data_IF_313156993967
#
_entry.id   IF_313156993967
#
_cell.length_a   1.000
_cell.length_b   1.000
_cell.length_c   1.000
_cell.angle_alpha   90.00
_cell.angle_beta   90.00
_cell.angle_gamma   90.00
#
_symmetry.space_group_name_H-M   'P 1'
#
loop_
_entity.id
_entity.type
_entity.pdbx_description
1 polymer ?
#
# COMPACT_ATOMS: atom_id res chain seq x y z
N UNK A 1 3.67 -14.24 7.28
CA UNK A 1 4.76 -14.68 7.61
C UNK A 1 5.67 -13.57 8.01
N UNK A 2 6.46 -13.80 9.08
CA UNK A 2 7.44 -12.94 9.33
C UNK A 2 8.47 -12.88 8.18
N UNK A 3 9.12 -11.54 8.02
CA UNK A 3 10.61 -11.80 7.55
C UNK A 3 11.36 -12.67 7.29
N UNK A 4 11.63 -12.75 9.06
CA UNK A 4 12.78 -13.33 9.43
C UNK A 4 12.51 -15.01 9.55
N UNK A 5 11.16 -15.12 9.07
CA UNK A 5 10.89 -16.85 9.03
C UNK A 5 11.79 -17.48 7.69
N UNK A 6 11.95 -18.61 8.12
CA UNK A 6 12.30 -19.88 6.27
C UNK A 6 11.38 -19.57 5.72
N UNK A 7 10.34 -19.51 6.10
CA UNK A 7 8.79 -19.86 5.24
C UNK A 7 8.73 -18.42 4.28
N UNK A 8 9.48 -17.15 4.48
CA UNK A 8 9.43 -16.47 3.31
C UNK A 8 10.60 -16.18 2.58
N UNK A 9 11.98 -16.76 3.28
CA UNK A 9 12.84 -16.78 2.42
C UNK A 9 12.54 -17.73 0.93
N UNK A 10 12.02 -18.75 1.21
CA UNK A 10 11.41 -20.35 0.10
C UNK A 10 10.41 -19.51 -0.77
N UNK A 11 9.53 -18.60 0.15
CA UNK A 11 8.10 -17.83 -0.81
C UNK A 11 8.62 -17.36 -1.83
N UNK A 12 9.77 -15.75 -1.57
CA UNK A 12 9.85 -14.66 -2.24
C UNK A 12 10.29 -15.75 -3.40
N UNK A 13 11.56 -15.99 -3.32
CA UNK A 13 12.05 -16.97 -4.73
C UNK A 13 11.01 -17.35 -5.61
N UNK A 14 10.32 -18.32 -4.79
CA UNK A 14 9.09 -18.77 -5.62
C UNK A 14 8.10 -18.09 -6.46
N UNK A 15 7.71 -16.87 -5.91
CA UNK A 15 6.68 -16.34 -6.28
C UNK A 15 7.32 -15.31 -7.63
N UNK A 16 8.60 -14.70 -6.87
CA UNK A 16 9.80 -14.37 -8.71
C UNK A 16 10.02 -15.48 -10.04
N UNK A 17 10.01 -16.75 -9.55
CA UNK A 17 9.87 -17.48 -10.18
C UNK A 17 8.92 -17.50 -10.96
N UNK A 18 7.53 -17.84 -10.31
CA UNK A 18 6.26 -18.10 -11.25
C UNK A 18 6.36 -16.94 -11.91
N UNK A 19 6.76 -15.36 -11.53
CA UNK A 19 6.23 -13.94 -12.03
C UNK A 19 6.95 -14.18 -13.76
N UNK A 20 8.43 -14.58 -13.82
CA UNK A 20 8.96 -14.49 -14.66
C UNK A 20 8.27 -15.75 -16.08
N UNK A 21 7.49 -16.43 -15.48
CA UNK A 21 6.97 -17.51 -16.17
C UNK A 21 5.66 -17.40 -16.69
N UNK A 22 5.29 -16.88 -16.13
CA UNK A 22 4.11 -15.91 -16.85
C UNK A 22 4.06 -14.74 -17.48
N UNK A 23 2.78 -14.42 -18.50
CA UNK A 23 2.52 -13.86 -19.66
C UNK A 23 2.78 -11.98 -18.99
N UNK A 24 2.62 -11.21 -19.26
CA UNK A 24 2.88 -9.61 -19.11
C UNK A 24 1.39 -9.08 -18.60
N UNK A 25 0.26 -9.79 -19.08
CA UNK A 25 -0.88 -9.67 -18.60
C UNK A 25 -1.46 -10.15 -17.32
N UNK A 26 -1.09 -11.11 -17.11
CA UNK A 26 -1.46 -11.82 -15.87
C UNK A 26 -0.38 -11.82 -14.67
N UNK A 27 0.99 -11.08 -14.80
CA UNK A 27 1.77 -10.79 -13.85
C UNK A 27 0.68 -9.94 -13.06
N UNK A 28 0.82 -8.69 -13.39
CA UNK A 28 -0.13 -7.79 -12.14
C UNK A 28 -1.32 -8.52 -11.45
N UNK A 29 -2.02 -9.43 -12.12
CA UNK A 29 -3.04 -10.23 -10.82
C UNK A 29 -2.28 -11.06 -10.34
N UNK A 30 -1.21 -11.96 -10.64
CA UNK A 30 -0.44 -13.06 -9.59
C UNK A 30 0.45 -11.71 -8.68
N UNK A 31 0.61 -11.01 -8.93
CA UNK A 31 1.60 -10.48 -7.67
C UNK A 31 0.39 -9.34 -6.90
N UNK A 32 -0.80 -9.37 -7.43
CA UNK A 32 -1.84 -9.29 -6.62
C UNK A 32 -2.31 -10.20 -5.59
N UNK A 33 -2.76 -11.26 -6.00
CA UNK A 33 -3.52 -12.55 -5.48
C UNK A 33 -2.01 -13.16 -4.24
N UNK A 34 -1.07 -13.06 -5.04
CA UNK A 34 0.67 -13.48 -3.71
C UNK A 34 0.26 -11.99 -2.59
N UNK A 35 -0.08 -11.12 -3.20
CA UNK A 35 -0.03 -10.14 -1.99
C UNK A 35 -0.86 -10.30 -0.92
N UNK A 36 -2.32 -10.65 -1.34
CA UNK A 36 -3.12 -10.70 -0.59
C UNK A 36 -3.11 -11.84 0.21
N UNK A 37 -2.79 -13.40 -0.50
CA UNK A 37 -2.47 -14.16 0.26
C UNK A 37 -2.10 -14.37 1.47
N UNK A 38 -0.64 -13.53 1.37
CA UNK A 38 0.46 -13.25 1.93
C UNK A 38 -0.48 -12.31 3.74
N UNK A 39 -0.71 -11.27 3.43
CA UNK A 39 -2.19 -10.83 4.54
C UNK A 39 -2.70 -11.82 4.90
N UNK A 40 -3.52 -12.90 4.06
CA UNK A 40 -4.14 -13.81 4.89
C UNK A 40 -3.95 -14.30 5.57
N UNK A 41 -2.86 -15.61 5.16
CA UNK A 41 -1.85 -16.32 6.30
C UNK A 41 -1.65 -15.56 7.33
N UNK A 42 -1.05 -13.95 7.50
CA UNK A 42 -1.43 -13.49 8.55
C UNK A 42 -2.60 -13.62 9.52
N UNK A 43 -3.63 -12.93 9.56
CA UNK A 43 -4.64 -13.09 10.13
C UNK A 43 -5.75 -12.35 9.04
N UNK A 44 -6.81 -12.97 9.01
CA UNK A 44 -7.97 -12.67 8.13
C UNK A 44 -8.55 -11.29 7.91
N UNK A 45 -8.69 -10.92 9.91
CA UNK A 45 -8.92 -9.34 9.97
C UNK A 45 -8.13 -8.09 9.37
N UNK A 46 -6.74 -8.79 9.35
CA UNK A 46 -5.91 -7.56 8.40
C UNK A 46 -6.16 -7.17 6.91
N UNK A 47 -6.54 -8.76 6.55
CA UNK A 47 -6.53 -8.53 5.04
C UNK A 47 -7.86 -7.72 5.11
N UNK A 48 -8.64 -7.46 6.04
CA UNK A 48 -10.34 -6.61 5.84
C UNK A 48 -9.89 -5.33 6.15
N UNK A 49 -9.21 -4.64 6.93
CA UNK A 49 -8.55 -3.60 7.02
C UNK A 49 -7.98 -3.21 5.86
N UNK A 50 -6.70 -3.81 5.09
CA UNK A 50 -6.38 -3.45 4.01
C UNK A 50 -7.35 -2.73 3.03
N UNK A 51 -8.88 -4.25 2.42
CA UNK A 51 -9.41 -3.84 1.59
C UNK A 51 -10.22 -3.01 2.19
N UNK A 52 -10.67 -2.12 3.66
CA UNK A 52 -11.51 -1.17 3.54
C UNK A 52 -10.66 0.24 2.81
N UNK A 53 -9.24 0.03 3.23
CA UNK A 53 -8.51 1.38 3.25
C UNK A 53 -8.67 1.67 1.91
N UNK A 54 -8.70 0.23 1.01
CA UNK A 54 -8.00 0.26 -0.66
C UNK A 54 -9.55 1.07 -0.91
N UNK A 55 -10.18 0.55 -0.69
CA UNK A 55 -12.10 1.12 -0.87
C UNK A 55 -12.46 2.36 -1.13
N UNK A 56 -12.32 2.47 0.37
CA UNK A 56 -11.83 3.52 0.86
C UNK A 56 -11.57 4.97 0.08
N UNK A 57 -10.51 4.72 0.02
CA UNK A 57 -9.12 5.56 -0.56
C UNK A 57 -9.61 5.67 -1.68
N UNK A 58 -9.83 5.01 -2.70
CA UNK A 58 -10.18 4.55 -3.94
C UNK A 58 -11.71 5.43 -4.78
N UNK A 59 -12.66 4.93 -4.17
CA UNK A 59 -13.50 5.69 -4.12
C UNK A 59 -13.73 7.07 -3.86
N UNK A 60 -12.81 7.39 -2.53
CA UNK A 60 -13.13 9.33 -2.29
C UNK A 60 -11.87 9.58 -3.35
N UNK A 61 -11.08 8.94 -3.68
CA UNK A 61 -10.10 9.85 -5.12
C UNK A 61 -10.87 9.78 -6.16
N UNK A 62 -11.87 8.66 -6.39
CA UNK A 62 -12.22 8.51 -7.82
C UNK A 62 -13.28 9.93 -7.63
N UNK A 63 -14.44 10.32 -6.66
CA UNK A 63 -15.43 11.29 -6.63
C UNK A 63 -14.46 12.62 -6.70
N UNK A 64 -13.45 12.76 -5.51
CA UNK A 64 -12.43 13.77 -6.02
C UNK A 64 -12.22 14.25 -7.44
N UNK A 65 -11.94 13.26 -8.08
CA UNK A 65 -11.18 13.87 -9.76
C UNK A 65 -12.52 13.70 -10.28
N UNK A 66 -13.89 13.76 -10.16
CA UNK A 66 -15.13 13.41 -11.15
C UNK A 66 -15.35 15.09 -10.44
N UNK A 67 -15.21 16.64 -9.92
CA UNK A 67 -15.59 17.08 -9.42
C UNK A 67 -14.65 18.50 -9.56
N UNK A 68 -15.20 19.61 -9.71
CA UNK A 68 -14.42 20.70 -10.20
C UNK A 68 -14.27 21.85 -9.13
N UNK A 69 -15.41 22.02 -8.15
CA UNK A 69 -15.55 22.57 -7.11
C UNK A 69 -14.35 21.85 -6.33
N UNK A 70 -13.25 23.02 -6.27
CA UNK A 70 -12.21 22.76 -5.12
C UNK A 70 -12.64 22.45 -3.70
N UNK A 71 -14.07 23.07 -2.96
CA UNK A 71 -14.46 22.32 -1.48
C UNK A 71 -14.83 21.48 -1.47
N UNK A 72 -15.60 20.49 -2.74
CA UNK A 72 -15.85 19.13 -2.50
C UNK A 72 -14.91 18.29 -2.97
N UNK A 73 -13.43 18.89 -3.26
CA UNK A 73 -12.47 18.28 -3.45
C UNK A 73 -11.82 18.06 -1.92
N UNK A 74 -11.90 18.83 -1.12
CA UNK A 74 -11.24 18.80 0.06
C UNK A 74 -12.29 18.03 0.74
N UNK A 75 -13.11 17.99 1.23
CA UNK A 75 -14.22 17.00 1.88
C UNK A 75 -13.50 15.83 1.31
N UNK A 76 -13.89 15.40 -0.07
CA UNK A 76 -13.40 13.72 -0.33
C UNK A 76 -12.19 13.60 -0.01
N UNK A 77 -10.90 14.39 0.09
CA UNK A 77 -9.98 14.45 0.32
C UNK A 77 -10.16 13.80 1.99
N UNK A 78 -10.82 15.02 2.99
CA UNK A 78 -10.79 15.02 3.69
C UNK A 78 -11.42 13.35 4.83
N UNK A 79 -12.33 13.40 3.89
CA UNK A 79 -12.92 11.81 4.34
C UNK A 79 -12.13 10.53 3.95
N UNK A 80 -11.17 10.52 2.78
CA UNK A 80 -9.49 9.81 2.61
C UNK A 80 -9.01 9.71 3.90
N UNK A 81 -8.66 10.80 4.50
CA UNK A 81 -7.47 10.90 5.43
C UNK A 81 -8.01 10.71 6.78
N UNK A 82 -9.06 10.95 7.24
CA UNK A 82 -9.63 11.20 8.77
C UNK A 82 -10.04 9.85 8.32
N UNK A 83 -10.78 8.90 7.50
CA UNK A 83 -11.53 7.20 7.45
C UNK A 83 -9.95 6.48 7.62
N UNK A 84 -9.15 6.86 6.87
CA UNK A 84 -7.35 6.12 6.80
C UNK A 84 -6.94 6.09 8.49
N UNK A 85 -7.20 7.68 8.89
CA UNK A 85 -6.21 8.02 10.28
C UNK A 85 -7.65 7.48 11.82
N UNK A 86 -8.71 7.71 11.23
CA UNK A 86 -9.46 6.70 12.11
C UNK A 86 -9.04 5.56 12.49
N UNK A 87 -8.91 4.67 11.26
CA UNK A 87 -8.70 3.66 11.58
C UNK A 87 -7.32 2.94 12.09
N UNK A 88 -6.47 3.57 11.89
CA UNK A 88 -5.03 3.43 12.52
C UNK A 88 -5.65 3.88 13.83
N UNK A 89 -6.02 4.70 14.24
CA UNK A 89 -6.43 5.01 15.81
C UNK A 89 -6.89 4.15 16.35
N UNK A 90 -8.10 3.55 15.96
CA UNK A 90 -9.11 2.75 16.88
C UNK A 90 -8.33 1.14 16.61
N UNK A 91 -7.19 1.06 15.58
CA UNK A 91 -6.43 -0.54 16.14
C UNK A 91 -4.72 -0.50 16.93
N UNK A 92 -4.07 1.22 17.02
CA UNK A 92 -3.15 0.96 17.06
C UNK A 92 -2.75 1.69 18.54
N UNK A 93 -3.76 2.79 18.21
CA UNK A 93 -3.63 3.79 19.72
C UNK A 93 -5.26 3.79 20.78
N UNK A 94 -5.83 3.25 20.56
CA UNK A 94 -7.31 3.19 20.97
C UNK A 94 -6.78 2.68 22.47
N UNK A 95 -5.72 1.46 22.49
CA UNK A 95 -5.63 0.77 24.00
C UNK A 95 -4.84 1.55 24.64
N UNK A 96 -4.07 2.85 24.07
CA UNK A 96 -2.97 3.51 24.77
C UNK A 96 -4.05 4.45 24.92
N UNK A 97 -5.02 5.02 24.36
CA UNK A 97 -5.50 6.52 24.90
C UNK A 97 -6.59 5.19 26.55
N UNK A 98 -7.24 4.09 26.26
CA UNK A 98 -7.18 3.64 27.74
C UNK A 98 -6.97 3.70 28.47
N UNK A 99 -5.59 2.99 28.25
CA UNK A 99 -4.65 3.15 29.46
C UNK A 99 -4.14 4.35 29.87
N UNK A 100 -4.00 5.05 29.03
CA UNK A 100 -3.61 6.54 29.77
C UNK A 100 -4.63 7.46 30.31
N UNK A 101 -6.05 6.74 30.12
CA UNK A 101 -7.33 7.18 30.72
C UNK A 101 -7.40 6.89 31.66
N UNK A 102 -7.08 5.32 32.19
CA UNK A 102 -7.08 4.65 33.24
C UNK A 102 -6.23 4.73 34.34
N UNK A 103 -4.65 5.53 33.92
CA UNK A 103 -3.90 6.22 34.98
C UNK A 103 -4.25 7.40 35.35
N UNK A 104 -4.84 8.08 34.50
CA UNK A 104 -5.79 9.55 35.19
C UNK A 104 -6.57 9.83 35.98
N UNK A 105 -7.65 8.64 35.81
CA UNK A 105 -8.74 8.30 36.62
C UNK A 105 -8.29 7.40 38.13
N UNK A 106 -6.68 7.17 37.76
CA UNK A 106 -6.22 6.12 39.07
C UNK A 106 -7.18 4.82 39.29
N UNK A 107 -8.38 4.71 38.32
CA UNK A 107 -8.57 3.44 38.21
C UNK A 107 -8.42 2.27 38.00
N UNK A 108 -8.80 1.58 39.17
CA UNK A 108 -8.48 0.30 39.43
C UNK A 108 -9.17 -0.98 38.49
N UNK A 109 -8.83 -2.36 38.28
CA UNK A 109 -9.40 -3.05 38.11
C UNK A 109 -10.57 -3.70 38.98
N UNK A 110 -11.72 -3.55 39.09
CA UNK A 110 -13.21 -3.40 39.76
C UNK A 110 -13.55 -2.16 40.02
N UNK A 111 -13.24 -0.71 39.52
CA UNK A 111 -13.97 0.42 39.77
C UNK A 111 -14.67 0.69 38.72
N UNK A 112 -16.14 1.18 38.82
CA UNK A 112 -16.95 1.40 37.31
C UNK A 112 -16.45 2.65 36.22
N UNK A 113 -15.34 2.61 36.73
CA UNK A 113 -14.46 4.03 35.98
C UNK A 113 -13.54 3.58 35.22
N UNK A 114 -13.11 1.91 35.49
CA UNK A 114 -12.02 1.53 35.02
C UNK A 114 -12.35 0.71 33.45
N UNK A 115 -11.76 1.25 32.16
CA UNK A 115 -12.42 0.73 30.88
C UNK A 115 -10.94 -0.56 30.82
N UNK A 116 -11.85 -1.65 30.29
CA UNK A 116 -10.48 -2.83 29.62
C UNK A 116 -10.16 -2.48 28.81
N UNK A 117 -8.66 -2.55 28.49
CA UNK A 117 -8.34 -2.83 27.03
C UNK A 117 -9.07 -3.79 26.10
N UNK A 118 -9.34 -2.65 24.97
CA UNK A 118 -10.11 -3.82 23.75
C UNK A 118 -9.31 -5.21 23.21
N UNK A 119 -8.02 -5.40 23.78
CA UNK A 119 -7.17 -6.71 23.02
C UNK A 119 -7.09 -6.30 21.71
N UNK A 120 -7.51 -5.55 20.75
CA UNK A 120 -7.30 -5.43 19.19
C UNK A 120 -5.84 -6.01 18.63
N UNK A 121 -5.51 -6.92 18.10
CA UNK A 121 -4.31 -7.56 17.86
C UNK A 121 -3.87 -6.44 16.70
N UNK A 122 -2.79 -6.27 16.92
CA UNK A 122 -2.70 -5.02 16.10
C UNK A 122 -1.77 -5.78 14.42
N UNK A 123 -2.20 -4.90 13.39
CA UNK A 123 -2.03 -5.83 12.22
C UNK A 123 -0.15 -5.27 12.09
N UNK A 124 0.00 -5.95 11.64
CA UNK A 124 1.68 -5.84 10.90
C UNK A 124 1.35 -5.21 9.81
N UNK A 125 1.83 -4.11 9.49
CA UNK A 125 1.49 -2.98 8.53
C UNK A 125 0.36 -2.03 8.63
N UNK A 126 -0.33 -1.48 9.50
CA UNK A 126 -1.48 -1.43 9.26
C UNK A 126 -0.80 0.61 8.98
N UNK A 127 0.43 1.08 10.17
CA UNK A 127 0.51 2.34 9.79
C UNK A 127 0.96 2.64 8.18
N UNK A 128 1.74 1.40 7.60
CA UNK A 128 2.28 1.87 6.23
C UNK A 128 1.35 2.16 5.02
N UNK A 129 0.38 0.30 5.08
CA UNK A 129 -0.60 1.10 4.06
C UNK A 129 -1.58 2.58 4.50
N UNK A 130 -1.72 2.62 6.06
CA UNK A 130 -2.90 3.78 5.70
C UNK A 130 -2.07 5.20 5.82
N UNK A 131 -0.98 5.28 6.01
CA UNK A 131 -0.20 6.09 5.57
C UNK A 131 0.40 6.13 3.92
N UNK A 132 0.31 5.72 3.09
CA UNK A 132 0.48 5.26 1.95
C UNK A 132 -0.98 5.46 0.96
N UNK A 133 -1.94 5.24 2.06
CA UNK A 133 -3.14 5.37 0.97
C UNK A 133 -3.59 6.85 1.33
N UNK A 134 -3.30 7.65 2.44
CA UNK A 134 -3.63 8.93 3.16
C UNK A 134 -2.08 10.07 1.79
N UNK A 135 -1.12 9.39 1.47
CA UNK A 135 -0.47 10.03 0.56
C UNK A 135 -0.64 10.33 -0.76
N UNK A 136 -1.01 8.92 -1.10
CA UNK A 136 -2.04 8.97 -2.41
C UNK A 136 -2.92 10.14 -2.38
N UNK A 137 -3.87 9.76 -1.37
CA UNK A 137 -5.07 10.74 -1.72
C UNK A 137 -4.51 12.39 -1.42
N UNK A 138 -3.53 12.45 -1.07
CA UNK A 138 -2.94 14.53 -1.31
C UNK A 138 -1.96 14.58 -2.22
N UNK A 139 -2.06 13.16 -2.66
CA UNK A 139 -0.94 13.45 -4.29
C UNK A 139 -1.82 13.88 -4.97
N UNK A 140 -2.67 12.58 -5.44
CA UNK A 140 -4.15 13.04 -6.75
C UNK A 140 -4.60 14.93 -6.20
N UNK A 141 -4.94 14.93 -4.91
CA UNK A 141 -5.29 16.32 -4.64
C UNK A 141 -4.51 17.48 -5.53
N UNK A 142 -3.26 17.03 -4.77
CA UNK A 142 -2.37 18.11 -5.33
C UNK A 142 -2.54 18.15 -7.28
N UNK A 143 -2.62 16.92 -7.76
CA UNK A 143 -2.13 17.22 -9.06
C UNK A 143 -0.98 16.44 -9.14
N UNK A 144 -0.35 16.47 -8.54
CA UNK A 144 1.49 15.28 -8.46
C UNK A 144 1.25 13.94 -9.37
N UNK A 145 0.26 13.04 -8.77
CA UNK A 145 -0.01 12.39 -9.17
C UNK A 145 -1.46 11.53 -10.28
N UNK A 146 -1.41 11.43 -10.90
CA UNK A 146 -3.24 10.99 -11.79
C UNK A 146 -3.57 9.67 -10.94
N UNK A 147 -4.68 9.96 -10.57
CA UNK A 147 -5.58 8.73 -10.61
C UNK A 147 -5.29 7.45 -10.81
N UNK A 148 -5.62 6.58 -9.95
CA UNK A 148 -5.45 4.90 -10.67
C UNK A 148 -6.32 4.65 -11.22
N UNK A 149 -6.54 4.17 -12.12
CA UNK A 149 -7.81 3.95 -13.51
C UNK A 149 -8.57 2.73 -12.46
N UNK A 150 -8.16 2.11 -12.39
CA UNK A 150 -8.87 1.11 -11.53
C UNK A 150 -8.83 0.27 -10.33
N UNK A 151 -9.92 -0.18 -9.51
CA UNK A 151 -9.43 -0.68 -8.17
C UNK A 151 -8.33 -1.77 -7.71
N UNK A 152 -8.40 -2.08 -8.77
CA UNK A 152 -7.52 -3.58 -9.13
C UNK A 152 -5.57 -2.90 -8.66
N UNK A 153 -5.44 -2.00 -9.35
CA UNK A 153 -4.19 -0.80 -10.02
C UNK A 153 -3.87 -0.53 -8.44
N UNK A 154 -4.75 0.16 -7.84
CA UNK A 154 -4.94 0.83 -6.21
C UNK A 154 -4.33 -0.34 -5.21
N UNK A 155 -5.43 -1.50 -5.28
CA UNK A 155 -5.19 -2.34 -4.62
C UNK A 155 -3.96 -3.03 -4.91
N UNK A 156 -3.29 -2.98 -6.11
CA UNK A 156 -1.91 -3.69 -5.88
C UNK A 156 -1.00 -3.21 -5.61
N UNK A 157 -1.19 -1.75 -5.34
CA UNK A 157 -0.66 -0.80 -4.98
C UNK A 157 -0.14 -0.56 -3.72
N UNK A 158 -1.52 -0.80 -2.70
CA UNK A 158 -1.35 -0.38 -1.38
C UNK A 158 -0.95 -1.92 -0.95
N UNK A 159 -1.24 -3.16 -1.50
CA UNK A 159 -1.54 -4.49 -1.05
C UNK A 159 0.06 -4.97 -1.24
N UNK A 160 1.29 -4.09 -2.34
CA UNK A 160 2.11 -4.93 -2.54
C UNK A 160 3.32 -5.60 -1.41
N UNK A 161 3.13 -7.14 -1.05
CA UNK A 161 3.54 -7.28 -0.17
C UNK A 161 5.59 -7.26 0.23
N UNK A 162 6.15 -7.43 -0.95
CA UNK A 162 7.45 -6.59 -0.76
C UNK A 162 7.95 -5.58 0.12
N UNK A 163 6.73 -4.57 -0.27
CA UNK A 163 6.87 -3.36 0.29
C UNK A 163 6.55 -2.86 2.02
N UNK A 164 5.98 -4.08 2.01
CA UNK A 164 4.85 -3.51 3.28
C UNK A 164 6.32 -4.91 4.56
N UNK A 165 6.89 -5.77 3.76
CA UNK A 165 8.26 -6.67 4.85
C UNK A 165 8.80 -6.16 4.83
N UNK A 166 9.80 -5.13 3.88
CA UNK A 166 11.06 -4.46 4.21
C UNK A 166 10.99 -3.25 3.51
N UNK A 167 10.21 -2.34 3.32
CA UNK A 167 10.24 -1.32 2.54
C UNK A 167 10.38 0.19 3.00
N UNK A 168 11.17 0.76 3.26
CA UNK A 168 10.75 2.23 3.46
C UNK A 168 9.16 2.86 2.75
N UNK A 169 8.89 3.97 3.30
CA UNK A 169 7.19 4.37 2.77
C UNK A 169 7.67 5.11 1.78
N UNK A 170 7.07 4.36 0.39
CA UNK A 170 7.56 4.62 -0.79
C UNK A 170 5.96 5.70 -1.30
N UNK A 171 6.44 6.71 -2.08
CA UNK A 171 5.30 7.70 -2.68
C UNK A 171 4.61 6.99 -3.77
N UNK A 172 3.31 6.74 -4.18
CA UNK A 172 2.44 6.49 -5.22
C UNK A 172 3.03 7.47 -6.34
N UNK A 173 3.66 8.52 -6.50
CA UNK A 173 4.41 8.85 -7.31
C UNK A 173 5.46 7.66 -7.94
N UNK A 174 6.14 7.26 -7.22
CA UNK A 174 7.58 6.16 -7.08
C UNK A 174 6.63 4.77 -8.02
N UNK A 175 5.73 4.82 -7.50
CA UNK A 175 5.72 3.26 -7.79
C UNK A 175 4.23 2.87 -8.72
N UNK A 176 3.18 4.23 -8.77
CA UNK A 176 2.23 3.73 -8.81
C UNK A 176 2.16 3.58 -10.53
N UNK A 177 2.99 4.48 -11.35
CA UNK A 177 3.30 4.54 -13.11
C UNK A 177 3.56 3.18 -13.21
N UNK A 178 4.90 2.52 -12.70
CA UNK A 178 5.30 0.95 -12.76
C UNK A 178 3.76 0.18 -13.03
N UNK A 179 3.09 0.47 -12.29
CA UNK A 179 1.61 -0.49 -12.23
C UNK A 179 0.78 -0.15 -13.60
N UNK A 180 0.55 0.96 -13.77
CA UNK A 180 -0.17 1.98 -14.64
C UNK A 180 0.62 1.94 -16.02
N UNK A 181 1.97 1.45 -16.43
CA UNK A 181 2.15 1.54 -17.94
C UNK A 181 2.18 -0.04 -17.91
N UNK A 182 2.00 -0.61 -19.26
CA UNK A 182 2.14 -2.00 -19.68
C UNK A 182 3.30 -1.97 -20.40
N UNK A 183 4.26 -2.54 -19.88
CA UNK A 183 6.19 -2.56 -20.38
C UNK A 183 5.70 -3.53 -20.93
N UNK A 184 5.29 -3.15 -22.27
CA UNK A 184 6.28 -4.07 -23.73
C UNK A 184 7.53 -3.97 -23.53
N UNK A 185 7.97 -5.02 -23.24
CA UNK A 185 9.51 -5.21 -23.44
C UNK A 185 9.80 -5.17 -25.16
N UNK A 186 9.94 -4.11 -25.25
CA UNK A 186 10.60 -3.65 -26.83
C UNK A 186 11.87 -4.27 -26.78
N UNK A 187 12.01 -5.41 -27.29
CA UNK A 187 13.23 -5.96 -27.63
C UNK A 187 14.23 -4.85 -27.80
N UNK A 188 15.20 -4.39 -27.99
CA UNK A 188 16.18 -2.80 -28.28
C UNK A 188 16.95 -3.77 -28.61
N UNK A 189 16.95 -4.32 -30.35
CA UNK A 189 18.00 -4.60 -31.24
C UNK A 189 19.13 -3.63 -31.09
N UNK A 190 20.50 -3.96 -30.23
CA UNK A 190 21.70 -3.27 -29.73
C UNK A 190 22.26 -3.69 -30.97
N UNK A 191 22.09 -3.01 -32.12
CA UNK A 191 22.98 -3.50 -33.64
C UNK A 191 23.14 -1.67 -33.97
N UNK A 192 24.59 -1.26 -33.48
CA UNK A 192 25.29 -0.54 -34.42
C UNK A 192 24.16 1.52 -34.57
N UNK A 193 24.55 1.94 -33.89
CA UNK A 193 24.73 3.74 -34.53
C UNK A 193 26.01 3.76 -33.23
N UNK A 194 27.03 3.71 -33.34
CA UNK A 194 28.24 4.52 -32.21
C UNK A 194 27.79 6.31 -33.09
N UNK A 195 27.99 7.55 -31.99
CA UNK A 195 28.30 8.60 -32.57
C UNK A 195 26.87 8.94 -32.53
N UNK A 196 26.22 9.35 -31.54
CA UNK A 196 25.81 10.93 -30.94
C UNK A 196 25.08 10.50 -29.86
N UNK A 197 26.01 11.17 -28.61
CA UNK A 197 25.35 11.74 -27.44
C UNK A 197 25.08 12.67 -26.85
N UNK A 198 23.92 13.71 -26.54
CA UNK A 198 23.48 14.30 -25.70
C UNK A 198 22.66 13.08 -24.49
N UNK A 199 23.52 13.36 -23.24
CA UNK A 199 22.36 12.58 -22.06
C UNK A 199 20.82 12.61 -22.15
N UNK A 200 20.76 11.50 -22.57
CA UNK A 200 19.63 10.60 -22.14
C UNK A 200 19.57 9.34 -21.18
N UNK A 201 18.47 9.10 -20.28
CA UNK A 201 17.87 8.29 -19.51
C UNK A 201 18.55 7.08 -19.81
N UNK A 202 19.37 6.65 -18.80
CA UNK A 202 19.48 5.14 -18.56
C UNK A 202 17.96 4.48 -18.07
N UNK A 203 17.66 3.80 -19.14
CA UNK A 203 16.22 3.33 -18.55
C UNK A 203 16.40 2.01 -17.71
N UNK A 204 16.42 2.64 -16.26
CA UNK A 204 16.75 1.61 -15.11
C UNK A 204 15.46 0.20 -15.43
N UNK A 205 15.84 -0.80 -14.90
CA UNK A 205 15.36 -1.91 -14.96
C UNK A 205 13.97 -1.58 -13.98
N UNK A 206 13.04 -2.01 -14.44
CA UNK A 206 11.61 -2.25 -13.96
C UNK A 206 11.62 -2.11 -12.09
N UNK A 207 11.52 -1.06 -11.80
CA UNK A 207 11.60 -1.25 -10.16
C UNK A 207 10.73 -2.21 -9.39
N UNK A 208 10.09 -2.78 -9.87
CA UNK A 208 9.03 -4.02 -9.44
C UNK A 208 10.24 -5.34 -9.00
N UNK A 209 11.48 -5.03 -10.14
CA UNK A 209 12.56 -6.17 -9.44
C UNK A 209 12.97 -5.95 -8.78
N UNK A 210 13.23 -4.70 -8.58
CA UNK A 210 14.52 -4.19 -7.84
C UNK A 210 14.08 -4.17 -6.27
N UNK A 211 12.84 -4.41 -5.90
CA UNK A 211 12.00 -4.58 -4.66
C UNK A 211 12.62 -5.73 -4.12
N UNK A 212 12.26 -7.21 -5.40
CA UNK A 212 11.96 -7.92 -4.74
C UNK A 212 13.77 -8.93 -4.75
N UNK A 213 14.63 -8.06 -5.04
CA UNK A 213 16.11 -8.86 -5.00
C UNK A 213 16.59 -7.42 -3.82
N UNK A 214 16.03 -6.92 -2.91
CA UNK A 214 16.74 -6.70 -1.88
C UNK A 214 15.70 -6.93 -0.92
#
# INVERSE_FOLDING_TARGET
MLFNSVQYLVFAPFVIFLYFKLPSKFQKYWLLAVSLYFYAIFKIPFLLLLIYSIVLTYCAVKWMDSVHSKFIKLLFLNVAVWGNLFLLYVFKYLDFSIHAWNLFTNSKPCEPSYVSSTGAILPMGISFFTLQAISYAVDVYRGTVPRAKNLFQFGLFLSFFPQLVAGPIIRAQDMLHQFLESYTFKKKTYFLESDNFPGDSIKKPSLPIRFLLQ
#
